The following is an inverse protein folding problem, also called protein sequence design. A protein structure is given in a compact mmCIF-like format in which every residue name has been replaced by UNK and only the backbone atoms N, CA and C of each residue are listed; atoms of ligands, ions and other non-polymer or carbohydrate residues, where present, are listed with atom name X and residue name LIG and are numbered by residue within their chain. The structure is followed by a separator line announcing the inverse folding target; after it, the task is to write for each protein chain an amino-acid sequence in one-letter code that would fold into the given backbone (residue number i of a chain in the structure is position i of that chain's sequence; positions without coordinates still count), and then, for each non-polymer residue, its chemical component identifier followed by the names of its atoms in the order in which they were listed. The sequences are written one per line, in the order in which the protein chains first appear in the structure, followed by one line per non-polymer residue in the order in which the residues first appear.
data_IF_520393857423
#
_entry.id   IF_520393857423
#
_cell.length_a   1.000
_cell.length_b   1.000
_cell.length_c   1.000
_cell.angle_alpha   90.00
_cell.angle_beta   90.00
_cell.angle_gamma   90.00
#
_symmetry.space_group_name_H-M   'P 1'
#
loop_
_entity.id
_entity.type
_entity.pdbx_description
1 polymer ?
#
# COMPACT_ATOMS: atom_id res chain seq x y z
N UNK A 1 -7.45 -10.90 -22.53
CA UNK A 1 -7.75 -11.96 -22.06
C UNK A 1 -8.93 -11.99 -21.54
N UNK A 2 -9.83 -12.81 -21.05
CA UNK A 2 -11.32 -13.41 -20.50
C UNK A 2 -11.06 -12.72 -19.01
N UNK A 3 -9.98 -13.44 -18.76
CA UNK A 3 -9.47 -13.01 -17.13
C UNK A 3 -9.28 -11.65 -16.60
N UNK A 4 -8.74 -10.42 -17.58
CA UNK A 4 -8.87 -8.82 -17.08
C UNK A 4 -9.85 -8.46 -17.04
N UNK A 5 -10.56 -7.48 -16.20
CA UNK A 5 -11.48 -6.77 -16.03
C UNK A 5 -11.02 -5.32 -15.93
N UNK A 6 -11.38 -4.39 -16.58
CA UNK A 6 -10.85 -3.40 -16.35
C UNK A 6 -12.10 -2.51 -16.22
N UNK A 7 -11.89 -1.58 -15.35
CA UNK A 7 -13.15 -0.46 -14.79
C UNK A 7 -12.41 0.77 -15.05
N UNK A 8 -12.91 1.75 -16.15
CA UNK A 8 -12.76 2.84 -16.57
C UNK A 8 -13.44 3.96 -15.22
N UNK A 9 -12.74 4.85 -14.82
CA UNK A 9 -13.23 6.17 -13.91
C UNK A 9 -13.41 7.16 -14.97
N UNK A 10 -14.01 8.00 -14.34
CA UNK A 10 -14.30 9.43 -15.07
C UNK A 10 -13.63 10.49 -14.88
N UNK A 11 -12.86 10.46 -13.90
CA UNK A 11 -11.46 11.34 -12.81
C UNK A 11 -10.70 10.49 -11.73
N UNK A 12 -9.40 10.55 -12.09
CA UNK A 12 -8.28 9.81 -11.62
C UNK A 12 -8.63 9.67 -9.81
N UNK A 13 -8.77 10.89 -9.61
CA UNK A 13 -9.34 10.55 -7.94
C UNK A 13 -9.78 9.81 -7.38
N UNK A 14 -11.59 9.65 -8.11
CA UNK A 14 -11.91 8.72 -8.08
C UNK A 14 -11.72 6.89 -8.46
N UNK A 15 -10.55 6.69 -9.16
CA UNK A 15 -9.93 5.33 -9.43
C UNK A 15 -9.21 5.12 -8.80
N UNK A 16 -8.04 6.13 -8.22
CA UNK A 16 -7.22 5.62 -6.95
C UNK A 16 -8.35 5.54 -5.61
N UNK A 17 -9.48 6.07 -5.37
CA UNK A 17 -10.34 5.65 -4.28
C UNK A 17 -11.01 4.57 -4.70
N UNK A 18 -11.67 4.13 -5.43
CA UNK A 18 -12.18 2.69 -6.10
C UNK A 18 -10.90 1.84 -5.96
N UNK A 19 -9.88 1.94 -6.33
CA UNK A 19 -8.66 0.76 -5.84
C UNK A 19 -7.84 0.99 -4.25
N UNK A 20 -8.33 2.04 -3.64
CA UNK A 20 -7.92 1.94 -2.36
C UNK A 20 -8.54 0.87 -1.36
N UNK A 21 -10.04 1.82 -1.50
CA UNK A 21 -11.30 0.89 -1.26
C UNK A 21 -11.32 -0.64 -1.53
N UNK A 22 -10.64 -1.17 -3.03
CA UNK A 22 -10.70 -2.45 -3.25
C UNK A 22 -9.13 -3.16 -2.35
N UNK A 23 -8.29 -2.52 -2.77
CA UNK A 23 -7.02 -2.91 -1.84
C UNK A 23 -7.78 -2.71 0.31
N UNK A 24 -8.12 -2.43 0.78
CA UNK A 24 -8.87 -2.48 1.99
C UNK A 24 -9.79 -3.70 2.12
N UNK A 25 -10.51 -3.68 1.35
CA UNK A 25 -11.48 -4.81 1.57
C UNK A 25 -10.99 -5.95 1.01
N UNK A 26 -10.30 -6.29 0.00
CA UNK A 26 -9.76 -7.39 -0.35
C UNK A 26 -8.25 -7.81 0.59
N UNK A 27 -7.67 -6.83 0.34
CA UNK A 27 -5.97 -7.27 0.99
C UNK A 27 -5.05 -7.37 0.13
N UNK A 28 -5.46 -7.32 -0.76
CA UNK A 28 -4.69 -7.44 -2.77
C UNK A 28 -4.45 -6.16 -2.91
N UNK A 29 -3.37 -6.56 -3.86
CA UNK A 29 -2.93 -4.95 -4.19
C UNK A 29 -4.27 -4.54 -5.38
N UNK A 30 -4.03 -3.44 -5.40
CA UNK A 30 -4.96 -3.14 -6.65
C UNK A 30 -3.67 -2.44 -8.21
N UNK A 31 -3.83 -2.70 -8.97
CA UNK A 31 -3.56 -1.91 -10.50
C UNK A 31 -4.51 -0.57 -10.66
N UNK A 32 -3.74 0.18 -10.72
CA UNK A 32 -4.13 1.84 -11.53
C UNK A 32 -3.41 2.07 -12.16
N UNK A 33 -4.28 3.06 -13.60
CA UNK A 33 -3.22 3.47 -14.51
C UNK A 33 -4.07 4.59 -14.54
N UNK A 34 -3.15 5.88 -14.89
CA UNK A 34 -3.54 6.74 -15.13
C UNK A 34 -2.85 7.72 -15.99
N UNK A 35 -3.57 9.08 -16.60
CA UNK A 35 -3.12 9.56 -17.37
C UNK A 35 -1.80 10.85 -17.47
N UNK A 36 -0.95 10.34 -17.39
CA UNK A 36 0.73 11.35 -17.44
C UNK A 36 0.45 11.89 -16.11
N UNK A 37 1.53 13.36 -16.46
CA UNK A 37 1.60 14.15 -15.15
C UNK A 37 0.20 14.42 -14.68
N UNK A 38 -1.09 15.23 -15.64
CA UNK A 38 -2.24 15.47 -15.08
C UNK A 38 -3.03 14.56 -14.29
N UNK A 39 -2.80 13.14 -14.54
CA UNK A 39 -3.26 12.11 -13.95
C UNK A 39 -2.99 11.87 -12.72
N UNK A 40 -1.95 11.69 -12.69
CA UNK A 40 -1.25 11.75 -11.34
C UNK A 40 -1.74 12.70 -10.72
N UNK A 41 -1.61 13.93 -10.41
CA UNK A 41 -2.06 15.14 -9.78
C UNK A 41 -3.32 15.33 -9.52
N UNK A 42 -3.84 14.82 -10.52
CA UNK A 42 -5.18 14.59 -9.85
C UNK A 42 -5.77 13.38 -9.07
N UNK A 43 -4.94 12.33 -8.95
CA UNK A 43 -4.63 11.41 -8.09
C UNK A 43 -4.51 11.56 -6.64
N UNK A 44 -3.77 12.56 -6.44
CA UNK A 44 -3.05 12.87 -5.44
C UNK A 44 -3.74 12.92 -3.90
N UNK A 45 -4.67 13.61 -4.32
CA UNK A 45 -5.59 13.79 -2.85
C UNK A 45 -6.00 12.55 -2.19
N UNK A 46 -6.58 11.61 -3.31
CA UNK A 46 -7.04 10.22 -2.66
C UNK A 46 -6.12 9.36 -2.32
N UNK A 47 -4.57 9.88 -3.07
CA UNK A 47 -2.77 9.03 -3.14
C UNK A 47 -2.89 8.98 -1.47
N UNK A 48 -3.01 10.45 -1.23
CA UNK A 48 -3.18 10.38 0.45
C UNK A 48 -3.56 9.70 0.95
N UNK A 49 -4.74 9.43 1.49
CA UNK A 49 -5.77 7.77 1.95
C UNK A 49 -5.11 6.99 1.49
N UNK A 50 -4.54 6.68 0.56
CA UNK A 50 -3.88 5.37 0.53
C UNK A 50 -2.60 5.35 0.99
N UNK A 51 -2.02 6.66 0.88
CA UNK A 51 -0.68 5.89 2.04
C UNK A 51 -0.75 5.79 3.07
N UNK A 52 -1.66 6.58 3.98
CA UNK A 52 -1.74 6.52 5.65
C UNK A 52 -2.61 5.28 5.80
N UNK A 53 -3.38 4.97 4.82
CA UNK A 53 -4.11 3.69 4.94
C UNK A 53 -3.41 2.43 4.81
N UNK A 54 -1.97 2.44 4.59
CA UNK A 54 -1.39 1.52 3.86
C UNK A 54 -1.63 0.14 3.11
N UNK A 55 -2.60 0.91 1.77
CA UNK A 55 -3.02 0.38 0.73
C UNK A 55 -2.02 0.23 -0.37
N UNK A 56 -1.91 -1.44 -0.62
CA UNK A 56 -1.21 -1.86 -1.29
C UNK A 56 -1.67 -1.23 -3.01
N UNK A 57 -1.17 -0.30 -3.56
CA UNK A 57 -1.44 0.02 -4.56
C UNK A 57 -0.08 0.31 -5.81
N UNK A 58 -0.53 -0.60 -6.93
CA UNK A 58 0.88 -0.73 -7.94
C UNK A 58 -0.02 0.71 -9.01
N UNK A 59 0.43 1.95 -9.07
CA UNK A 59 0.24 3.09 -9.86
C UNK A 59 0.95 2.91 -11.00
N UNK A 60 0.59 3.13 -12.23
CA UNK A 60 1.15 3.20 -13.47
C UNK A 60 0.46 4.12 -14.12
N UNK A 61 1.47 5.02 -14.38
CA UNK A 61 1.10 6.45 -15.03
C UNK A 61 1.55 6.48 -16.96
N UNK A 62 1.31 6.65 -18.01
CA UNK A 62 1.78 7.14 -18.99
C UNK A 62 2.50 8.40 -19.03
N UNK A 63 3.98 7.98 -19.97
CA UNK A 63 4.43 8.87 -20.36
C UNK A 63 4.69 9.25 -21.58
N UNK A 64 5.51 10.65 -21.95
CA UNK A 64 5.31 11.04 -23.77
C UNK A 64 7.02 9.99 -24.19
N UNK A 65 6.97 9.75 -25.23
CA UNK A 65 7.54 9.10 -26.26
C UNK A 65 9.45 9.12 -25.91
N UNK A 66 10.17 8.83 -25.86
CA UNK A 66 10.87 8.56 -25.21
C UNK A 66 12.00 9.50 -25.72
N UNK A 67 12.36 9.62 -26.84
CA UNK A 67 12.66 11.21 -27.60
C UNK A 67 12.17 12.64 -27.13
N UNK A 68 10.54 12.54 -26.67
CA UNK A 68 10.49 13.50 -26.58
C UNK A 68 10.22 14.29 -24.81
N UNK A 69 10.94 13.22 -24.13
CA UNK A 69 10.98 13.75 -22.78
C UNK A 69 11.17 15.06 -22.36
N UNK A 70 13.00 14.85 -23.19
CA UNK A 70 13.94 15.99 -22.95
C UNK A 70 13.44 17.24 -23.29
N UNK A 71 12.62 17.07 -24.27
CA UNK A 71 12.27 18.37 -25.02
C UNK A 71 10.93 19.00 -24.47
N UNK A 72 10.92 18.52 -23.41
CA UNK A 72 8.99 18.79 -22.31
C UNK A 72 8.02 19.01 -23.60
N UNK A 73 8.25 18.36 -24.24
CA UNK A 73 6.72 18.87 -24.89
C UNK A 73 5.58 18.10 -24.00
N UNK A 74 4.40 18.67 -24.94
CA UNK A 74 3.18 18.56 -23.77
C UNK A 74 2.82 17.16 -23.63
N UNK A 75 2.27 17.17 -22.07
CA UNK A 75 2.25 15.95 -21.79
C UNK A 75 3.51 15.07 -21.11
N UNK A 76 4.86 15.43 -21.40
CA UNK A 76 6.01 15.23 -20.78
C UNK A 76 6.16 15.71 -19.09
N UNK A 77 6.36 14.36 -18.56
CA UNK A 77 6.88 14.46 -17.16
C UNK A 77 8.09 14.17 -16.75
N UNK A 78 9.07 15.45 -17.29
CA UNK A 78 10.57 15.19 -16.67
C UNK A 78 10.87 14.45 -15.54
N UNK A 79 10.39 14.87 -14.34
CA UNK A 79 10.67 14.38 -13.09
C UNK A 79 9.26 12.96 -12.82
N UNK A 80 9.01 11.98 -13.73
CA UNK A 80 7.72 11.44 -13.39
C UNK A 80 7.67 10.71 -12.15
N UNK A 81 9.44 10.13 -11.96
CA UNK A 81 9.35 9.35 -10.42
C UNK A 81 9.27 9.82 -8.85
N UNK A 82 9.33 11.89 -9.31
CA UNK A 82 9.12 12.46 -8.27
C UNK A 82 7.85 13.12 -8.15
N UNK A 83 6.98 12.94 -9.04
CA UNK A 83 5.63 13.90 -9.24
C UNK A 83 4.89 13.03 -7.79
N UNK A 84 4.70 11.95 -7.60
CA UNK A 84 3.86 11.02 -6.53
C UNK A 84 4.64 11.08 -4.88
N UNK A 85 5.57 11.55 -5.04
CA UNK A 85 6.60 11.69 -3.74
C UNK A 85 5.80 13.02 -2.85
N UNK A 86 5.71 12.72 -1.35
CA UNK A 86 5.64 11.58 -0.72
C UNK A 86 5.01 10.45 -0.37
N UNK A 87 4.18 10.11 -0.73
CA UNK A 87 2.81 9.70 -1.17
C UNK A 87 3.02 8.28 -1.61
N UNK A 88 3.79 7.72 -2.19
CA UNK A 88 4.38 6.92 -2.58
C UNK A 88 5.75 6.16 -1.93
N UNK A 89 5.86 4.69 -1.72
CA UNK A 89 6.97 4.10 -1.06
C UNK A 89 7.91 3.93 -1.67
N UNK A 90 7.98 3.65 -3.05
CA UNK A 90 8.87 3.29 -4.33
C UNK A 90 8.06 4.06 -5.25
N UNK A 91 9.08 5.03 -6.29
CA UNK A 91 8.55 5.11 -7.65
C UNK A 91 9.73 5.15 -8.40
N UNK A 92 9.29 4.48 -9.78
CA UNK A 92 10.55 4.45 -11.12
C UNK A 92 10.04 4.82 -12.09
N UNK A 93 11.19 4.84 -13.19
CA UNK A 93 10.53 5.04 -14.88
C UNK A 93 11.99 4.22 -15.39
N UNK A 94 11.49 2.89 -16.08
CA UNK A 94 11.98 2.24 -16.54
C UNK A 94 13.41 2.67 -17.85
N UNK A 95 14.14 2.32 -17.77
CA UNK A 95 15.13 2.93 -18.28
C UNK A 95 15.25 2.21 -19.92
N UNK A 96 14.43 1.16 -20.09
CA UNK A 96 13.84 0.58 -21.93
C UNK A 96 12.79 -0.17 -21.46
N UNK A 97 12.13 -0.27 -22.50
CA UNK A 97 10.69 -1.48 -22.54
C UNK A 97 11.23 -2.42 -21.74
N UNK A 98 12.78 -2.87 -22.39
CA UNK A 98 12.37 -4.53 -21.96
C UNK A 98 12.74 -4.59 -20.44
N UNK A 99 12.69 -3.41 -19.35
CA UNK A 99 13.26 -3.36 -17.77
C UNK A 99 11.55 -3.07 -17.61
N UNK A 100 10.54 -2.98 -18.76
CA UNK A 100 9.44 -3.05 -17.75
C UNK A 100 8.91 -4.18 -17.00
N UNK A 101 8.92 -5.44 -17.65
CA UNK A 101 8.31 -6.47 -16.79
C UNK A 101 8.89 -6.41 -15.25
N UNK A 102 10.27 -6.17 -15.21
CA UNK A 102 10.68 -6.84 -14.26
C UNK A 102 10.49 -5.70 -12.82
N UNK A 103 10.34 -4.30 -13.40
CA UNK A 103 9.92 -3.25 -12.77
C UNK A 103 8.34 -3.11 -12.09
N UNK A 104 7.78 -3.63 -12.97
CA UNK A 104 6.01 -4.06 -12.46
C UNK A 104 6.42 -5.15 -11.49
N UNK A 105 7.02 -6.17 -11.55
CA UNK A 105 7.28 -7.32 -10.59
C UNK A 105 7.40 -6.69 -9.21
N UNK A 106 8.87 -5.87 -9.08
CA UNK A 106 9.50 -5.10 -8.37
C UNK A 106 8.22 -4.27 -7.67
N UNK A 107 7.45 -3.50 -8.64
CA UNK A 107 6.29 -2.80 -7.90
C UNK A 107 5.34 -3.45 -6.75
N UNK A 108 4.86 -4.71 -7.67
CA UNK A 108 3.75 -5.79 -6.58
C UNK A 108 4.68 -6.15 -5.65
N UNK A 109 6.02 -6.28 -5.44
CA UNK A 109 6.48 -6.94 -4.64
C UNK A 109 6.54 -5.82 -3.01
N UNK A 110 6.97 -4.53 -3.38
CA UNK A 110 7.29 -3.50 -3.13
C UNK A 110 6.03 -2.61 -2.48
N UNK A 111 4.56 -2.87 -3.02
CA UNK A 111 3.27 -2.40 -2.76
C UNK A 111 2.98 -3.62 -1.17
N UNK A 112 3.43 -4.62 -1.74
CA UNK A 112 2.81 -6.08 -0.65
C UNK A 112 3.41 -5.98 0.75
N UNK A 113 5.17 -5.54 0.95
CA UNK A 113 6.13 -5.50 1.62
C UNK A 113 5.55 -4.66 2.87
N UNK A 114 5.40 -5.36 4.25
CA UNK A 114 5.23 -4.64 5.47
C UNK A 114 6.38 -3.34 5.76
N UNK A 115 5.66 -2.15 6.21
CA UNK A 115 4.49 -1.52 6.15
C UNK A 115 3.94 -1.66 4.54
N UNK A 116 2.65 -1.82 3.87
CA UNK A 116 1.85 -1.98 2.56
C UNK A 116 2.49 -0.10 2.29
N UNK A 117 2.45 0.06 1.27
CA UNK A 117 1.79 0.86 0.62
C UNK A 117 1.94 1.52 -1.19
N UNK A 118 1.32 2.46 -1.53
CA UNK A 118 1.46 2.94 -2.79
C UNK A 118 2.83 2.77 -3.17
N UNK A 119 3.13 2.14 -4.62
CA UNK A 119 4.03 2.30 -5.65
C UNK A 119 3.94 3.17 -6.95
N UNK A 120 4.81 3.62 -7.48
CA UNK A 120 4.65 4.15 -8.65
C UNK A 120 5.32 3.80 -9.81
N UNK A 121 5.10 3.33 -11.12
CA UNK A 121 5.83 3.59 -12.56
C UNK A 121 5.26 4.90 -13.47
N UNK A 122 6.11 5.04 -13.92
CA UNK A 122 6.13 5.95 -15.37
C UNK A 122 6.44 4.85 -15.95
N UNK A 123 5.79 5.25 -17.24
CA UNK A 123 5.66 3.91 -18.63
C UNK A 123 5.82 4.67 -20.08
N UNK A 124 6.99 4.87 -20.81
CA UNK A 124 6.86 5.60 -21.80
C UNK A 124 6.25 5.17 -22.63
N UNK A 125 5.43 6.30 -23.75
CA UNK A 125 4.36 5.72 -24.58
C UNK A 125 4.80 4.08 -25.67
N UNK A 126 5.92 4.70 -26.10
CA UNK A 126 5.98 4.37 -27.45
C UNK A 126 6.96 2.64 -26.71
N UNK A 127 7.18 2.17 -25.34
CA UNK A 127 7.43 1.18 -24.60
C UNK A 127 6.61 0.27 -24.90
N UNK A 128 5.06 0.64 -24.75
CA UNK A 128 4.09 -0.93 -25.07
C UNK A 128 3.91 -1.70 -26.14
N UNK A 129 4.88 -1.06 -27.43
CA UNK A 129 4.32 -1.79 -28.67
C UNK A 129 6.16 -2.77 -29.18
N UNK A 130 6.18 -2.02 -28.12
CA UNK A 130 8.17 -3.26 -28.01
C UNK A 130 7.99 -4.26 -27.56
N UNK A 131 8.42 -5.88 -28.06
CA UNK A 131 8.06 -6.95 -27.64
C UNK A 131 9.10 -6.90 -26.10
N UNK A 132 8.32 -7.91 -25.14
CA UNK A 132 8.34 -8.02 -23.95
C UNK A 132 10.18 -8.69 -23.92
N UNK A 133 10.99 -8.98 -23.44
CA UNK A 133 12.70 -9.57 -23.83
C UNK A 133 11.92 -11.67 -23.41
N UNK A 134 12.67 -12.18 -23.93
CA UNK A 134 12.23 -14.05 -23.61
C UNK A 134 12.64 -14.07 -21.99
N UNK A 135 11.76 -15.08 -21.67
CA UNK A 135 11.70 -15.93 -20.14
C UNK A 135 11.59 -14.55 -19.00
N UNK A 136 10.69 -13.48 -19.57
CA UNK A 136 10.02 -13.14 -18.17
C UNK A 136 9.03 -13.94 -17.91
N UNK A 137 8.64 -14.95 -18.25
CA UNK A 137 7.87 -16.07 -17.47
C UNK A 137 8.00 -15.73 -16.41
N UNK A 138 9.10 -16.23 -16.05
CA UNK A 138 9.51 -16.18 -14.08
C UNK A 138 9.23 -15.56 -13.40
N UNK A 139 9.00 -14.41 -13.89
CA UNK A 139 8.79 -13.26 -12.73
C UNK A 139 7.20 -13.54 -12.45
N UNK A 140 6.13 -14.15 -13.35
CA UNK A 140 5.00 -14.24 -12.66
C UNK A 140 4.75 -15.19 -11.38
N UNK A 141 6.09 -16.22 -11.18
CA UNK A 141 5.94 -16.90 -10.15
C UNK A 141 6.76 -16.82 -9.18
N UNK A 142 7.18 -15.51 -9.11
CA UNK A 142 8.31 -14.83 -7.75
C UNK A 142 7.54 -14.36 -6.68
N UNK A 143 7.76 -15.11 -5.19
CA UNK A 143 6.67 -14.96 -4.57
C UNK A 143 8.42 -14.38 -3.61
N UNK A 144 8.15 -13.19 -2.69
CA UNK A 144 8.85 -13.07 -1.76
C UNK A 144 8.22 -13.03 -0.53
N UNK A 145 8.78 -14.06 0.29
CA UNK A 145 8.38 -14.29 1.84
C UNK A 145 9.38 -13.69 3.02
N UNK A 146 9.10 -12.42 3.13
CA UNK A 146 9.43 -11.47 4.61
C UNK A 146 8.70 -11.79 5.55
N UNK A 147 8.98 -12.82 6.54
CA UNK A 147 8.53 -12.95 8.15
C UNK A 147 9.60 -12.85 9.16
N UNK A 148 9.79 -11.79 9.53
CA UNK A 148 10.63 -11.87 11.07
C UNK A 148 10.31 -12.62 11.92
N UNK A 149 11.30 -13.49 12.89
CA UNK A 149 10.55 -13.82 13.99
C UNK A 149 10.79 -12.54 15.19
N UNK A 150 10.55 -11.88 15.89
CA UNK A 150 10.94 -11.07 17.18
C UNK A 150 11.62 -11.41 17.70
N UNK A 151 12.83 -11.33 17.92
CA UNK A 151 14.09 -11.03 19.08
C UNK A 151 13.72 -11.76 20.44
N UNK A 152 14.11 -12.96 21.07
CA UNK A 152 13.57 -13.46 22.06
C UNK A 152 13.64 -12.74 23.27
N UNK A 153 14.91 -12.32 23.22
CA UNK A 153 15.30 -10.80 24.29
C UNK A 153 14.57 -10.10 24.55
N UNK A 154 13.98 -9.29 23.21
CA UNK A 154 12.94 -7.83 22.90
C UNK A 154 12.05 -8.24 23.61
N UNK A 155 11.39 -9.90 23.26
CA UNK A 155 9.96 -10.21 23.29
C UNK A 155 9.69 -10.30 24.98
N UNK A 156 11.08 -11.09 25.24
CA UNK A 156 11.18 -11.16 27.01
C UNK A 156 10.96 -10.02 28.07
N UNK A 157 11.74 -9.02 26.92
CA UNK A 157 11.80 -7.87 28.12
C UNK A 157 10.54 -6.78 27.93
N UNK A 158 9.90 -6.99 26.93
CA UNK A 158 8.34 -6.49 26.56
C UNK A 158 7.17 -7.13 27.87
N UNK A 159 7.39 -8.86 27.85
CA UNK A 159 6.82 -9.43 28.47
C UNK A 159 7.07 -9.45 30.08
N UNK A 160 7.98 -8.62 29.91
CA UNK A 160 8.50 -8.55 31.81
C UNK A 160 7.38 -6.69 31.88
N UNK A 161 8.17 -5.64 31.05
CA UNK A 161 7.06 -4.05 30.78
C UNK A 161 6.07 -4.78 30.96
N UNK A 162 5.36 -5.48 30.64
CA UNK A 162 3.40 -5.54 30.44
C UNK A 162 2.97 -5.96 31.91
N UNK A 163 3.87 -7.38 32.42
CA UNK A 163 3.76 -8.01 33.60
C UNK A 163 3.78 -6.91 34.89
N UNK A 164 4.69 -5.94 34.89
CA UNK A 164 4.72 -4.79 35.56
C UNK A 164 4.01 -4.11 35.73
N UNK A 165 3.39 -3.57 34.56
CA UNK A 165 2.62 -2.41 34.14
C UNK A 165 1.48 -2.33 35.29
N UNK A 166 1.21 -1.04 35.73
CA UNK A 166 0.29 -1.07 37.00
C UNK A 166 -1.44 -0.70 36.01
N UNK A 167 -1.03 0.19 34.88
CA UNK A 167 -2.02 0.60 34.40
C UNK A 167 -1.96 0.69 32.75
N UNK A 168 -1.93 -0.83 32.55
CA UNK A 168 -1.45 -0.60 30.80
C UNK A 168 -2.29 -0.34 29.80
N UNK A 169 -1.78 0.25 28.76
CA UNK A 169 -2.92 0.58 27.47
C UNK A 169 -2.76 0.00 26.28
N UNK A 170 -3.47 -0.38 25.42
CA UNK A 170 -3.60 -1.05 24.25
C UNK A 170 -4.10 -0.04 23.02
N UNK A 171 -3.15 0.62 22.15
CA UNK A 171 -3.21 1.10 21.06
C UNK A 171 -2.80 0.29 19.69
N UNK A 172 -4.50 -0.04 19.15
CA UNK A 172 -4.08 -0.64 17.59
C UNK A 172 -3.88 0.38 16.74
N UNK A 173 -3.18 0.04 15.80
CA UNK A 173 -2.79 0.35 14.82
C UNK A 173 -3.86 -0.31 13.72
N UNK A 174 -3.23 0.34 12.22
CA UNK A 174 -3.42 -0.83 11.13
C UNK A 174 -2.61 -1.80 10.94
N UNK A 175 -1.75 -2.03 11.95
CA UNK A 175 -1.25 -2.73 10.90
C UNK A 175 -1.54 -4.34 11.90
N UNK A 176 -2.10 -4.28 12.86
CA UNK A 176 -3.01 -5.26 13.21
C UNK A 176 -4.38 -5.87 12.51
N UNK A 177 -5.24 -5.32 11.62
CA UNK A 177 -5.98 -5.45 10.61
C UNK A 177 -5.05 -6.11 9.58
N UNK A 178 -3.85 -5.84 8.88
CA UNK A 178 -3.21 -5.84 7.80
C UNK A 178 -2.09 -7.53 8.07
N UNK A 179 -2.11 -7.75 9.59
CA UNK A 179 -1.82 -8.89 9.71
C UNK A 179 -2.20 -10.13 10.23
N UNK A 180 -3.81 -9.29 10.55
CA UNK A 180 -5.07 -10.34 10.99
C UNK A 180 -4.86 -10.93 12.32
N UNK A 181 -3.94 -10.01 12.85
CA UNK A 181 -3.77 -10.16 14.39
C UNK A 181 -4.90 -9.91 16.03
N UNK A 182 -5.77 -9.46 14.98
CA UNK A 182 -7.33 -8.71 15.94
C UNK A 182 -7.13 -10.52 17.07
N UNK A 183 -7.74 -10.97 16.91
CA UNK A 183 -7.96 -12.05 17.64
C UNK A 183 -6.85 -11.99 18.61
N UNK A 184 -5.50 -12.08 18.59
CA UNK A 184 -4.21 -11.86 19.57
C UNK A 184 -4.36 -10.75 20.36
N UNK A 185 -4.77 -9.10 19.79
CA UNK A 185 -4.70 -8.44 20.71
C UNK A 185 -5.99 -8.22 21.61
N UNK A 186 -7.26 -9.11 20.95
CA UNK A 186 -8.53 -9.20 21.86
C UNK A 186 -8.09 -10.14 23.14
N UNK A 187 -7.50 -11.25 22.63
CA UNK A 187 -6.74 -12.09 23.98
C UNK A 187 -5.69 -11.76 24.98
N UNK A 188 -4.74 -10.51 24.60
CA UNK A 188 -4.05 -9.97 25.38
C UNK A 188 -4.49 -8.75 26.05
N UNK A 189 -6.06 -8.14 25.59
CA UNK A 189 -6.49 -6.77 26.67
C UNK A 189 -7.26 -7.36 27.21
N UNK A 190 -7.80 -8.68 26.75
CA UNK A 190 -8.44 -9.40 27.91
C UNK A 190 -7.59 -10.30 29.16
N UNK A 191 -5.89 -10.73 28.71
CA UNK A 191 -5.66 -11.07 29.88
C UNK A 191 -5.17 -10.50 30.72
N UNK A 192 -4.78 -9.14 30.48
CA UNK A 192 -3.96 -7.67 30.93
C UNK A 192 -5.13 -6.49 31.50
N UNK A 193 -6.50 -7.28 30.91
CA UNK A 193 -7.54 -5.93 31.54
C UNK A 193 -7.16 -4.93 31.19
N UNK A 194 -6.79 -5.11 29.79
CA UNK A 194 -5.88 -3.06 29.43
C UNK A 194 -7.46 -2.59 28.19
N UNK A 195 -7.36 -1.25 29.21
CA UNK A 195 -8.42 -0.46 27.65
C UNK A 195 -7.40 -0.22 26.44
N UNK A 196 -8.78 -0.37 25.65
CA UNK A 196 -8.28 -0.52 23.96
C UNK A 196 -9.02 0.59 23.39
N UNK A 197 -7.75 1.22 22.73
CA UNK A 197 -8.06 2.24 22.05
C UNK A 197 -7.65 2.26 20.20
N UNK A 198 -8.12 2.30 19.43
CA UNK A 198 -8.35 2.29 18.11
C UNK A 198 -7.50 3.67 17.33
N UNK A 199 -6.05 3.34 17.03
CA UNK A 199 -5.84 4.62 15.78
C UNK A 199 -6.38 5.42 15.29
N UNK A 200 -6.34 6.31 14.79
CA UNK A 200 -7.27 6.99 13.41
C UNK A 200 -6.57 6.44 12.71
N UNK A 201 -7.56 6.23 11.47
CA UNK A 201 -7.00 5.73 10.00
C UNK A 201 -6.46 4.09 10.09
N UNK A 202 -7.32 3.25 11.38
CA UNK A 202 -7.14 1.78 11.27
C UNK A 202 -7.47 1.70 10.00
N UNK A 203 -7.07 0.66 9.13
CA UNK A 203 -7.93 0.45 7.55
C UNK A 203 -9.11 -0.86 7.42
N UNK A 204 -9.32 -1.67 8.49
CA UNK A 204 -10.40 -2.37 8.47
C UNK A 204 -11.04 -2.21 10.09
N UNK A 205 -12.12 -1.66 10.10
CA UNK A 205 -12.91 -1.60 11.11
C UNK A 205 -13.43 -3.18 12.08
N UNK A 206 -12.72 -4.00 12.06
CA UNK A 206 -12.92 -5.16 12.37
C UNK A 206 -13.22 -5.30 13.91
N UNK A 207 -13.97 -3.84 14.27
CA UNK A 207 -13.94 -3.24 15.93
C UNK A 207 -15.05 -4.15 16.42
N UNK A 208 -15.85 -4.97 16.16
CA UNK A 208 -16.79 -6.35 16.65
C UNK A 208 -16.06 -6.85 17.46
N UNK A 209 -14.86 -7.17 17.20
CA UNK A 209 -14.10 -8.41 18.18
C UNK A 209 -13.83 -7.97 19.16
N UNK A 210 -13.81 -6.95 19.78
CA UNK A 210 -13.46 -6.43 21.06
C UNK A 210 -14.58 -6.30 21.99
N UNK A 211 -14.69 -6.65 23.41
CA UNK A 211 -15.92 -6.94 24.12
C UNK A 211 -16.81 -5.59 24.24
N UNK A 212 -16.00 -4.20 24.22
CA UNK A 212 -16.52 -3.00 24.47
C UNK A 212 -16.74 -2.25 23.33
N UNK A 213 -17.33 -1.18 23.68
CA UNK A 213 -17.94 -0.25 22.23
C UNK A 213 -16.03 0.81 22.53
N UNK A 214 -16.01 1.00 20.99
CA UNK A 214 -14.75 1.65 20.60
C UNK A 214 -14.87 2.55 19.89
N UNK A 215 -14.20 3.81 20.06
CA UNK A 215 -14.43 4.74 19.54
C UNK A 215 -12.38 5.16 18.93
N UNK A 216 -12.52 5.21 17.66
CA UNK A 216 -11.49 5.64 16.63
C UNK A 216 -11.10 7.15 17.15
N UNK A 217 -11.47 7.47 18.45
CA UNK A 217 -10.82 8.80 19.20
C UNK A 217 -9.85 8.75 20.01
N UNK A 218 -9.37 9.30 20.80
CA UNK A 218 -8.25 9.73 22.15
C UNK A 218 -8.64 9.42 22.88
N UNK A 219 -9.91 8.62 23.22
CA UNK A 219 -10.53 7.53 24.46
C UNK A 219 -10.55 6.44 24.91
N UNK A 220 -10.18 6.48 25.94
CA UNK A 220 -9.70 4.55 26.05
C UNK A 220 -11.49 4.23 25.83
N UNK A 221 -11.64 3.09 25.57
CA UNK A 221 -12.93 2.12 25.55
C UNK A 221 -13.22 1.79 27.07
N UNK A 222 -14.28 1.67 27.87
CA UNK A 222 -14.84 1.25 29.01
C UNK A 222 -14.44 -0.41 28.83
N UNK A 223 -14.20 -0.70 29.81
CA UNK A 223 -13.64 -2.22 30.09
C UNK A 223 -15.24 -2.59 30.42
#
# INVERSE_FOLDING_TARGET
PEDFQYILGLHEGAVVGMADGYALASGKPAFVNLHAAAGTGNGMGALTNSWYSHSPLVITAGQQVRSMIGVEAMLANVDAPQLPKPLVKWSYEPATAQDVPRALSQAIHTANTSPKAPVYLSIPYDDWEKPSPPGVEHLLDRHVHSAGAPDSRQLAALVKQLNDAVNPVLVLGPEVDATRANDQAVALADRLKMPVWVAPFSMRAETSLFPTPRSSTTKPLEA
#
